data_IF_526045606990
#
_entry.id   IF_526045606990
#
_cell.length_a   1.000
_cell.length_b   1.000
_cell.length_c   1.000
_cell.angle_alpha   90.00
_cell.angle_beta   90.00
_cell.angle_gamma   90.00
#
_symmetry.space_group_name_H-M   'P 1'
#
loop_
_entity.id
_entity.type
_entity.pdbx_description
1 polymer ?
#
# COMPACT_ATOMS: atom_id res chain seq x y z
N UNK A 1 -1.36 17.28 -16.33
CA UNK A 1 -0.10 17.21 -15.42
C UNK A 1 -0.37 16.53 -13.71
N UNK A 2 -1.75 17.50 -13.37
CA UNK A 2 -1.72 17.16 -12.18
C UNK A 2 -2.72 15.85 -12.03
N UNK A 3 -3.55 15.96 -13.51
CA UNK A 3 -4.17 14.49 -12.90
C UNK A 3 -3.75 13.06 -13.33
N UNK A 4 -2.11 13.13 -13.96
CA UNK A 4 -1.45 11.83 -14.06
C UNK A 4 -0.86 11.77 -12.67
N UNK A 5 -0.66 13.28 -11.54
CA UNK A 5 0.16 12.69 -10.16
C UNK A 5 -1.55 12.33 -9.53
N UNK A 6 -2.19 12.66 -10.02
CA UNK A 6 -3.67 12.49 -8.92
C UNK A 6 -4.15 10.87 -9.10
N UNK A 7 -4.17 10.41 -10.50
CA UNK A 7 -4.31 8.90 -10.72
C UNK A 7 -3.15 8.32 -10.16
N UNK A 8 -1.85 8.56 -9.84
CA UNK A 8 -0.79 7.57 -9.58
C UNK A 8 -1.52 7.74 -8.30
N UNK A 9 -1.33 8.88 -7.41
CA UNK A 9 -1.99 8.72 -6.30
C UNK A 9 -2.73 7.82 -5.85
N UNK A 10 -3.65 7.57 -6.85
CA UNK A 10 -5.05 6.87 -6.75
C UNK A 10 -4.83 5.47 -6.56
N UNK A 11 -4.19 5.35 -7.60
CA UNK A 11 -3.50 3.64 -7.82
C UNK A 11 -2.16 3.32 -6.83
N UNK A 12 -1.53 3.93 -6.13
CA UNK A 12 -0.87 4.01 -4.99
C UNK A 12 -1.54 3.15 -4.05
N UNK A 13 -2.84 4.11 -3.25
CA UNK A 13 -3.08 3.94 -2.45
C UNK A 13 -4.32 2.60 -2.30
N UNK A 14 -4.91 2.52 -3.43
CA UNK A 14 -5.61 1.04 -4.37
C UNK A 14 -4.52 -0.03 -4.09
N UNK A 15 -3.28 0.18 -4.66
CA UNK A 15 -2.19 -1.04 -4.38
C UNK A 15 -1.66 -1.73 -3.10
N UNK A 16 -1.95 -0.31 -2.60
CA UNK A 16 -1.96 -0.58 -0.91
C UNK A 16 -2.95 -1.43 0.00
N UNK A 17 -3.82 -0.94 -0.32
CA UNK A 17 -5.43 -1.72 -0.03
C UNK A 17 -4.80 -3.38 -0.10
N UNK A 18 -4.74 -3.93 -1.67
CA UNK A 18 -4.66 -4.79 -2.14
C UNK A 18 -3.56 -5.88 -2.18
N UNK A 19 -2.63 -4.86 -1.53
CA UNK A 19 -0.96 -6.25 -1.49
C UNK A 19 -1.30 -6.50 0.07
N UNK A 20 -1.69 -5.43 0.98
CA UNK A 20 -2.06 -5.63 2.20
C UNK A 20 -2.97 -6.99 2.52
N UNK A 21 -3.91 -6.76 1.74
CA UNK A 21 -5.33 -8.08 1.30
C UNK A 21 -4.61 -9.29 0.80
N UNK A 22 -3.55 -9.53 0.20
CA UNK A 22 -2.92 -10.38 -0.35
C UNK A 22 -1.93 -10.93 0.83
N UNK A 23 -1.01 -9.76 1.36
CA UNK A 23 -0.14 -10.66 2.37
C UNK A 23 -1.16 -11.31 3.70
N UNK A 24 -2.01 -10.55 3.95
CA UNK A 24 -3.28 -11.12 4.85
C UNK A 24 -3.62 -12.54 4.61
N UNK A 25 -3.64 -12.81 3.33
CA UNK A 25 -4.35 -14.29 2.43
C UNK A 25 -3.36 -15.00 2.86
N UNK A 26 -1.67 -14.90 2.47
CA UNK A 26 -0.81 -15.52 2.21
C UNK A 26 -0.42 -16.15 3.20
N UNK A 27 -0.32 -15.02 4.53
CA UNK A 27 0.03 -15.85 6.10
C UNK A 27 -1.08 -17.09 6.27
N UNK A 28 -2.38 -16.23 6.45
CA UNK A 28 -3.37 -17.27 6.59
C UNK A 28 -3.46 -18.84 5.83
N UNK A 29 -2.99 -18.63 4.73
CA UNK A 29 -2.58 -19.95 3.57
C UNK A 29 -1.67 -20.81 4.61
N UNK A 30 -0.23 -20.15 4.53
CA UNK A 30 0.99 -20.79 5.26
C UNK A 30 0.71 -21.12 6.64
N UNK A 31 0.09 -20.69 7.08
CA UNK A 31 -0.79 -20.59 8.63
C UNK A 31 -1.63 -22.10 8.70
N UNK A 32 -2.09 -22.66 7.79
CA UNK A 32 -2.83 -23.80 7.01
C UNK A 32 -2.50 -25.12 6.42
N UNK A 33 -0.94 -24.21 5.96
CA UNK A 33 0.05 -25.19 5.07
C UNK A 33 -0.97 -25.33 3.99
N UNK A 34 -1.77 -24.55 3.14
CA UNK A 34 -2.50 -24.44 2.16
C UNK A 34 -1.09 -23.59 1.29
N UNK A 35 -0.85 -24.19 -0.16
CA UNK A 35 -0.44 -23.70 -1.13
C UNK A 35 -1.06 -22.39 -1.52
N UNK A 36 0.36 -21.14 -1.58
CA UNK A 36 0.07 -20.05 -1.43
C UNK A 36 0.85 -19.31 -2.51
N UNK A 37 1.49 -20.05 -3.05
CA UNK A 37 1.98 -19.93 -5.19
C UNK A 37 1.01 -18.65 -5.80
N UNK A 38 0.18 -18.90 -6.13
CA UNK A 38 -0.80 -18.12 -6.76
C UNK A 38 -0.79 -16.40 -6.02
N UNK A 39 -1.08 -16.62 -4.65
CA UNK A 39 -1.40 -15.08 -4.15
C UNK A 39 0.11 -14.45 -3.85
N UNK A 40 1.09 -15.50 -3.62
CA UNK A 40 2.82 -15.23 -3.54
C UNK A 40 2.76 -14.46 -4.91
N UNK A 41 2.63 -15.08 -6.34
CA UNK A 41 2.79 -14.85 -7.14
C UNK A 41 2.03 -13.01 -8.16
N UNK A 42 0.45 -12.57 -6.88
CA UNK A 42 -0.03 -11.62 -7.64
C UNK A 42 0.69 -10.73 -6.88
N UNK A 43 1.43 -10.55 -5.73
CA UNK A 43 1.56 -9.86 -4.53
C UNK A 43 3.16 -9.22 -5.72
N UNK A 44 3.69 -10.37 -6.00
CA UNK A 44 4.93 -10.10 -6.64
C UNK A 44 4.64 -9.11 -7.75
N UNK A 45 3.69 -9.34 -8.40
CA UNK A 45 3.03 -8.25 -9.36
C UNK A 45 2.90 -7.11 -8.98
N UNK A 46 1.94 -6.95 -8.04
CA UNK A 46 1.81 -5.26 -7.45
C UNK A 46 2.88 -4.91 -6.96
N UNK A 47 3.92 -5.83 -6.42
CA UNK A 47 5.32 -4.84 -6.76
C UNK A 47 5.74 -4.09 -7.25
N UNK A 48 5.69 -4.84 -8.51
CA UNK A 48 6.49 -4.65 -9.79
C UNK A 48 5.42 -3.23 -10.19
N UNK A 49 4.44 -3.13 -9.76
CA UNK A 49 3.42 -2.58 -10.55
C UNK A 49 3.89 -0.92 -9.54
N UNK A 50 3.49 -1.54 -8.19
CA UNK A 50 3.91 -0.18 -7.37
C UNK A 50 5.62 0.86 -7.79
N UNK A 51 5.91 -0.25 -7.53
CA UNK A 51 8.27 0.20 -8.00
C UNK A 51 7.45 1.12 -9.15
N UNK A 52 6.94 0.94 -10.63
CA UNK A 52 7.07 1.30 -11.66
C UNK A 52 5.90 2.79 -11.18
N UNK A 53 5.08 2.70 -10.82
CA UNK A 53 4.40 3.92 -10.36
C UNK A 53 5.68 4.93 -9.23
N UNK A 54 5.62 4.46 -7.98
CA UNK A 54 6.91 5.42 -7.34
C UNK A 54 8.07 6.30 -8.29
N UNK A 55 7.91 5.30 -9.44
CA UNK A 55 9.36 5.79 -9.84
C UNK A 55 8.86 7.11 -10.89
N UNK A 56 7.64 6.58 -11.52
CA UNK A 56 6.89 7.89 -12.21
C UNK A 56 6.95 9.17 -11.41
N UNK A 57 6.13 9.00 -10.18
CA UNK A 57 5.64 9.64 -9.40
C UNK A 57 6.84 11.14 -8.75
N UNK A 58 8.32 10.33 -8.78
CA UNK A 58 9.25 10.86 -8.21
C UNK A 58 9.75 11.65 -9.73
N UNK A 59 10.21 10.68 -10.96
CA UNK A 59 9.90 11.89 -12.09
C UNK A 59 9.13 13.02 -12.39
N UNK A 60 7.73 12.90 -11.77
CA UNK A 60 7.05 13.97 -11.92
C UNK A 60 7.22 14.93 -10.79
N UNK A 61 7.76 14.80 -9.88
CA UNK A 61 8.26 16.02 -8.74
C UNK A 61 7.41 15.73 -7.74
N UNK A 62 6.70 14.46 -7.79
CA UNK A 62 5.80 14.59 -6.51
C UNK A 62 6.20 13.70 -5.28
N UNK A 63 6.48 14.35 -4.05
CA UNK A 63 7.17 14.26 -3.06
C UNK A 63 6.28 14.18 -1.73
N UNK A 64 4.96 14.59 -1.83
CA UNK A 64 4.05 14.90 -0.86
C UNK A 64 3.86 13.37 -0.75
N UNK A 65 3.63 13.07 1.07
CA UNK A 65 3.22 11.39 1.30
C UNK A 65 1.61 11.53 0.89
N UNK A 66 1.53 10.23 0.56
CA UNK A 66 0.71 9.26 0.35
C UNK A 66 -0.24 8.94 1.53
N UNK A 67 -1.36 9.79 2.45
CA UNK A 67 -2.16 9.51 3.05
C UNK A 67 -3.24 8.78 3.10
N UNK A 68 -3.70 7.31 3.97
CA UNK A 68 -4.35 6.37 3.39
C UNK A 68 -5.63 6.45 4.02
N UNK A 69 -6.57 7.11 3.97
CA UNK A 69 -7.95 7.68 4.41
C UNK A 69 -8.40 6.85 5.38
N UNK A 70 -7.88 5.58 5.59
CA UNK A 70 -8.60 4.45 6.76
C UNK A 70 -7.50 5.21 8.65
N UNK A 71 -6.97 5.81 8.05
CA UNK A 71 -6.05 5.95 9.52
C UNK A 71 -5.63 6.71 10.16
N UNK A 72 -6.76 6.41 9.36
CA UNK A 72 -6.12 7.11 10.39
C UNK A 72 -5.63 7.36 11.19
N UNK A 73 -5.83 7.06 10.84
CA UNK A 73 -5.68 7.14 11.98
C UNK A 73 -5.65 7.65 12.33
N UNK A 74 -5.34 7.60 12.64
CA UNK A 74 -5.08 8.02 13.48
C UNK A 74 -4.49 7.76 14.32
N UNK A 75 -4.36 8.01 14.44
CA UNK A 75 -4.15 8.41 14.98
C UNK A 75 -3.02 8.46 15.47
N UNK A 76 -2.70 8.37 15.77
CA UNK A 76 -2.34 9.04 16.13
C UNK A 76 -1.86 8.77 16.25
N UNK A 77 -1.97 9.29 16.64
CA UNK A 77 -1.69 9.45 17.07
C UNK A 77 -1.41 9.68 18.01
N UNK A 78 -1.47 9.36 17.88
CA UNK A 78 -1.70 9.46 18.78
C UNK A 78 -1.60 8.83 19.02
N UNK A 79 -1.71 9.26 18.80
CA UNK A 79 -1.61 8.65 19.55
C UNK A 79 -1.00 8.96 19.35
N UNK A 80 -0.73 9.23 19.69
CA UNK A 80 -0.63 8.80 20.71
C UNK A 80 -0.44 8.93 21.22
N UNK A 81 -0.30 9.12 20.80
CA UNK A 81 -0.30 9.23 21.66
C UNK A 81 0.10 9.10 22.60
N UNK A 82 -0.75 9.67 22.70
CA UNK A 82 -0.34 9.48 23.21
C UNK A 82 0.14 9.17 23.85
N UNK A 83 0.11 9.52 24.03
CA UNK A 83 0.11 9.67 24.37
C UNK A 83 0.23 10.07 24.88
N UNK A 84 0.26 9.88 25.11
CA UNK A 84 0.26 10.09 25.95
C UNK A 84 0.49 10.13 26.52
N UNK A 85 0.16 10.14 26.77
CA UNK A 85 0.82 10.69 27.57
C UNK A 85 0.94 10.66 28.19
#
# INVERSE_FOLDING_TARGET
>A
MDNRINEIRQVIRALRVSMREAETIMRQQINRDEDCTFVARELMKMRVVMSGLVQERAALGDNEPIVMSSSLVPRRRDLMVGRAR
#
